data_IF_734715688350
#
_entry.id   IF_734715688350
#
_cell.length_a   1.000
_cell.length_b   1.000
_cell.length_c   1.000
_cell.angle_alpha   90.00
_cell.angle_beta   90.00
_cell.angle_gamma   90.00
#
_symmetry.space_group_name_H-M   'P 1'
#
loop_
_entity.id
_entity.type
_entity.pdbx_description
1 polymer ?
#
# COMPACT_ATOMS: atom_id res chain seq x y z
N UNK A 1 5.08 -29.02 22.63
CA UNK A 1 3.73 -28.79 21.67
C UNK A 1 3.47 -29.68 20.34
N UNK A 2 2.27 -29.91 20.29
CA UNK A 2 1.90 -31.29 19.80
C UNK A 2 2.72 -31.67 18.85
N UNK A 3 2.43 -32.49 18.13
CA UNK A 3 4.13 -33.38 17.57
C UNK A 3 3.49 -33.02 15.91
N UNK A 4 2.09 -32.66 15.64
CA UNK A 4 1.68 -31.94 14.47
C UNK A 4 1.09 -30.66 14.50
N UNK A 5 2.18 -29.69 15.01
CA UNK A 5 2.04 -27.88 14.66
C UNK A 5 2.82 -27.79 13.65
N UNK A 6 2.39 -27.10 12.81
CA UNK A 6 3.00 -26.79 11.54
C UNK A 6 3.01 -24.92 12.09
N UNK A 7 4.18 -24.67 12.16
CA UNK A 7 4.94 -23.52 11.63
C UNK A 7 3.84 -22.57 10.87
N UNK A 8 3.86 -23.29 9.39
CA UNK A 8 3.31 -22.49 8.47
C UNK A 8 2.05 -22.07 8.50
N UNK A 9 1.36 -21.94 9.52
CA UNK A 9 0.24 -21.44 10.02
C UNK A 9 -0.06 -20.73 11.01
N UNK A 10 0.90 -20.82 11.64
CA UNK A 10 1.16 -19.71 13.44
C UNK A 10 1.47 -18.57 12.89
N UNK A 11 0.92 -17.50 13.13
CA UNK A 11 1.18 -16.19 12.59
C UNK A 11 1.42 -15.92 11.00
N UNK A 12 1.29 -16.77 10.40
CA UNK A 12 1.60 -16.41 9.03
C UNK A 12 0.43 -16.95 7.91
N UNK A 13 -0.23 -16.26 6.85
CA UNK A 13 -1.14 -16.83 5.82
C UNK A 13 -0.67 -18.19 5.58
N UNK A 14 -1.53 -19.11 5.53
CA UNK A 14 -1.79 -20.47 4.33
C UNK A 14 -0.67 -20.23 3.67
N UNK A 15 -0.07 -20.92 2.78
CA UNK A 15 0.85 -20.83 1.73
C UNK A 15 -0.28 -20.79 0.27
N UNK A 16 -1.19 -21.08 0.23
CA UNK A 16 -1.80 -20.57 -1.01
C UNK A 16 -2.94 -19.51 -0.76
N UNK A 17 -2.52 -18.57 0.20
CA UNK A 17 -2.80 -17.17 0.65
C UNK A 17 -1.96 -16.13 0.56
N UNK A 18 -0.46 -16.55 0.19
CA UNK A 18 1.10 -16.31 0.16
C UNK A 18 1.19 -15.94 -0.98
N UNK A 19 1.53 -14.55 -1.48
CA UNK A 19 1.83 -13.59 -2.35
C UNK A 19 2.88 -12.84 -2.52
N UNK A 20 3.96 -12.74 -3.55
CA UNK A 20 4.78 -12.32 -3.02
C UNK A 20 4.97 -10.54 -2.98
N UNK A 21 4.27 -9.90 -3.91
CA UNK A 21 4.18 -8.33 -3.99
C UNK A 21 2.94 -8.26 -4.40
N UNK A 22 2.07 -7.94 -3.73
CA UNK A 22 0.50 -7.01 -4.21
C UNK A 22 1.06 -6.10 -4.65
N UNK A 23 0.34 -5.46 -6.34
CA UNK A 23 -0.18 -4.76 -6.36
C UNK A 23 -1.37 -3.78 -5.88
N UNK A 24 -1.54 -2.74 -6.10
CA UNK A 24 -2.59 -1.17 -5.36
C UNK A 24 -3.65 -1.86 -6.29
N UNK A 25 -3.55 -2.39 -7.28
CA UNK A 25 -4.44 -2.58 -8.25
C UNK A 25 -5.19 -3.96 -8.95
N UNK A 26 -4.27 -4.82 -7.57
CA UNK A 26 -5.10 -6.15 -7.58
C UNK A 26 -6.81 -6.30 -7.85
N UNK A 27 -7.41 -7.67 -8.59
CA UNK A 27 -7.96 -8.34 -8.47
C UNK A 27 -8.09 -9.24 -7.30
N UNK A 28 -8.95 -9.76 -6.48
CA UNK A 28 -8.91 -10.57 -5.08
C UNK A 28 -9.95 -11.09 -5.97
N UNK A 29 -10.16 -12.76 -5.68
CA UNK A 29 -10.91 -13.68 -5.72
C UNK A 29 -11.19 -14.32 -4.61
N UNK A 30 -11.93 -14.49 -3.62
CA UNK A 30 -12.34 -15.51 -2.35
C UNK A 30 -13.09 -16.58 -2.94
N UNK A 31 -12.68 -18.05 -2.67
CA UNK A 31 -13.66 -19.70 -3.52
C UNK A 31 -14.02 -19.87 -1.95
N UNK A 32 -14.98 -20.31 -1.46
CA UNK A 32 -15.42 -20.41 -0.55
C UNK A 32 -15.15 -20.54 1.03
N UNK A 33 -14.92 -19.29 1.13
CA UNK A 33 -14.27 -18.48 2.32
C UNK A 33 -15.87 -17.71 2.77
N UNK A 34 -17.12 -17.29 1.80
CA UNK A 34 -18.36 -17.02 2.23
C UNK A 34 -18.71 -17.59 1.98
N UNK A 35 -20.59 -17.87 2.76
CA UNK A 35 -21.76 -18.29 2.28
C UNK A 35 -22.45 -18.54 0.99
N UNK A 36 -21.61 -17.29 0.13
CA UNK A 36 -22.42 -17.24 -1.47
C UNK A 36 -21.23 -18.22 -2.16
N UNK A 37 -20.40 -18.69 -1.86
CA UNK A 37 -19.11 -19.61 -2.45
C UNK A 37 -17.98 -18.69 -3.10
N UNK A 38 -18.70 -17.41 -3.24
CA UNK A 38 -17.67 -16.36 -4.59
C UNK A 38 -17.51 -15.37 -4.00
N UNK A 39 -16.55 -14.97 -3.33
CA UNK A 39 -16.24 -12.99 -3.19
C UNK A 39 -15.54 -12.54 -4.06
N UNK A 40 -15.50 -11.61 -4.61
CA UNK A 40 -14.58 -10.92 -5.57
C UNK A 40 -14.25 -9.37 -5.09
N UNK A 41 -12.78 -8.55 -5.06
CA UNK A 41 -12.27 -7.08 -4.79
C UNK A 41 -11.98 -6.98 -6.28
N UNK A 42 -12.39 -5.68 -5.95
CA UNK A 42 -11.02 -5.10 -6.74
C UNK A 42 -10.42 -3.83 -5.73
N UNK A 43 -9.27 -3.91 -6.03
CA UNK A 43 -8.97 -2.72 -5.09
C UNK A 43 -8.77 -1.35 -5.60
N UNK A 44 -8.62 -0.31 -5.36
CA UNK A 44 -9.07 1.07 -5.95
C UNK A 44 -7.93 1.82 -6.62
N UNK A 45 -6.40 0.92 -6.37
CA UNK A 45 -5.24 1.60 -6.82
C UNK A 45 -4.86 3.05 -5.91
N UNK A 46 -5.40 2.96 -5.08
CA UNK A 46 -4.96 4.14 -4.12
C UNK A 46 -3.38 3.91 -4.00
N UNK A 47 -2.54 5.34 -3.59
CA UNK A 47 -1.10 5.10 -3.52
C UNK A 47 -0.79 6.18 -2.06
N UNK A 48 -0.52 5.60 -1.63
CA UNK A 48 0.34 5.35 -0.41
C UNK A 48 1.66 6.01 -0.74
N UNK A 49 2.67 7.05 -0.62
CA UNK A 49 3.71 7.55 -0.72
C UNK A 49 4.60 8.30 0.15
N UNK A 50 5.74 8.14 0.23
CA UNK A 50 6.83 9.06 1.68
C UNK A 50 7.12 10.63 0.03
N UNK A 51 7.13 11.77 1.20
CA UNK A 51 7.30 12.77 0.16
C UNK A 51 8.34 13.16 1.32
N UNK A 52 9.51 12.77 0.14
CA UNK A 52 10.58 13.50 1.05
C UNK A 52 10.85 14.83 0.71
N UNK A 53 11.16 15.79 2.06
CA UNK A 53 11.75 16.90 1.54
C UNK A 53 13.39 16.84 1.38
N UNK A 54 13.96 17.38 1.05
CA UNK A 54 15.18 17.37 0.94
C UNK A 54 15.51 19.20 1.62
N UNK A 55 17.28 19.04 1.87
CA UNK A 55 17.72 19.79 2.48
C UNK A 55 18.00 21.26 1.34
N UNK A 56 18.03 20.98 0.27
CA UNK A 56 18.73 21.65 -1.02
C UNK A 56 16.63 22.26 -1.51
N UNK A 57 15.58 21.83 -0.89
CA UNK A 57 14.68 22.31 -1.28
C UNK A 57 13.74 20.96 -2.26
N UNK A 58 14.18 20.23 -3.00
CA UNK A 58 13.24 19.41 -3.61
C UNK A 58 12.57 18.32 -2.88
N UNK A 59 11.77 18.09 -3.88
CA UNK A 59 10.63 17.15 -3.69
C UNK A 59 10.47 15.97 -4.23
N UNK A 60 10.48 14.65 -3.37
CA UNK A 60 10.87 13.55 -3.62
C UNK A 60 9.80 12.58 -3.65
N UNK A 61 8.46 12.32 -4.36
CA UNK A 61 7.14 11.50 -4.07
C UNK A 61 7.85 9.94 -3.94
N UNK A 62 7.77 8.99 -3.05
CA UNK A 62 8.49 7.61 -3.51
C UNK A 62 7.26 6.81 -3.17
N UNK A 63 6.83 5.96 -3.74
CA UNK A 63 5.84 4.89 -3.48
C UNK A 63 6.11 4.09 -2.46
N UNK A 64 5.13 3.68 -1.42
CA UNK A 64 5.03 2.96 -0.58
C UNK A 64 4.35 1.15 -1.11
N UNK A 65 5.14 0.30 -0.44
CA UNK A 65 4.87 -1.14 -1.82
C UNK A 65 3.59 -1.68 -0.26
N UNK A 66 2.21 -1.98 -0.76
CA UNK A 66 1.74 -3.15 0.06
C UNK A 66 2.29 -4.26 0.24
N UNK A 67 2.45 -4.68 1.69
CA UNK A 67 2.69 -5.74 2.11
C UNK A 67 1.94 -6.58 2.74
N UNK A 68 0.63 -6.29 3.20
CA UNK A 68 -0.06 -7.04 3.90
C UNK A 68 -1.41 -6.56 3.46
N UNK A 69 -2.42 -7.60 3.15
CA UNK A 69 -3.71 -7.28 3.08
C UNK A 69 -4.87 -8.21 4.20
N UNK A 70 -5.17 -7.80 4.80
CA UNK A 70 -6.35 -8.79 5.58
C UNK A 70 -7.85 -8.92 4.67
N UNK A 71 -8.37 -9.28 4.70
CA UNK A 71 -10.19 -9.70 4.00
C UNK A 71 -11.28 -10.16 5.37
N UNK A 72 -11.75 -9.33 5.87
CA UNK A 72 -12.76 -9.99 6.40
C UNK A 72 -13.98 -9.60 6.37
N UNK A 73 -14.57 -11.50 5.37
CA UNK A 73 -15.31 -11.56 4.46
C UNK A 73 -16.61 -11.47 5.45
N UNK A 74 -17.05 -12.06 6.81
CA UNK A 74 -18.23 -11.72 7.48
C UNK A 74 -18.59 -9.87 7.56
N UNK A 75 -17.75 -9.46 8.36
CA UNK A 75 -17.52 -7.72 8.04
C UNK A 75 -17.73 -7.09 6.58
N UNK A 76 -16.84 -7.32 5.97
CA UNK A 76 -16.86 -6.91 4.11
C UNK A 76 -15.91 -6.09 4.57
N UNK A 77 -14.60 -6.13 5.29
CA UNK A 77 -13.68 -4.91 5.36
C UNK A 77 -12.56 -5.99 4.53
N UNK A 78 -11.80 -4.95 4.26
CA UNK A 78 -10.47 -4.73 3.82
C UNK A 78 -9.60 -3.80 4.23
N UNK A 79 -8.48 -4.18 5.00
CA UNK A 79 -7.22 -3.67 5.89
C UNK A 79 -6.32 -3.70 4.99
N UNK A 80 -5.36 -3.13 4.43
CA UNK A 80 -4.21 -3.16 4.08
C UNK A 80 -2.93 -1.95 4.55
N UNK A 81 -1.47 -2.69 4.82
CA UNK A 81 -0.79 -2.10 5.35
C UNK A 81 0.38 -1.91 3.87
N UNK A 82 0.87 -0.90 4.29
CA UNK A 82 2.13 -0.46 2.77
C UNK A 82 3.32 -0.07 4.72
N UNK A 83 4.64 -0.73 3.58
CA UNK A 83 5.87 -0.57 3.74
C UNK A 83 6.83 0.74 3.00
N UNK A 84 7.71 1.19 4.07
CA UNK A 84 8.26 2.15 2.97
C UNK A 84 9.64 1.88 3.94
N UNK A 85 10.75 1.61 2.89
CA UNK A 85 12.07 0.88 3.93
C UNK A 85 13.01 2.36 2.52
N UNK A 86 13.54 3.15 3.78
CA UNK A 86 14.76 4.39 3.02
C UNK A 86 16.11 4.22 3.83
N UNK A 87 16.95 4.41 3.44
CA UNK A 87 18.53 5.14 4.10
C UNK A 87 18.02 6.38 4.38
N UNK A 88 18.31 6.80 5.51
CA UNK A 88 17.85 8.15 6.02
C UNK A 88 19.31 8.56 5.79
N UNK A 89 19.86 9.94 5.24
CA UNK A 89 21.07 10.83 5.74
C UNK A 89 20.74 11.83 5.89
N UNK A 90 21.66 12.77 6.04
CA UNK A 90 21.54 14.35 6.41
C UNK A 90 20.69 15.28 5.07
N UNK A 91 20.57 14.49 4.13
CA UNK A 91 20.09 15.54 2.79
C UNK A 91 18.55 15.46 3.07
N UNK A 92 17.76 14.49 3.72
CA UNK A 92 16.73 14.95 4.25
C UNK A 92 15.95 15.34 5.20
N UNK A 93 15.86 16.48 4.76
CA UNK A 93 15.08 16.95 5.99
C UNK A 93 13.59 17.03 6.81
N UNK A 94 12.48 16.19 5.62
CA UNK A 94 11.36 16.24 6.31
C UNK A 94 11.05 14.64 5.85
N UNK A 95 10.53 13.65 5.89
CA UNK A 95 9.54 12.80 5.69
C UNK A 95 8.18 12.86 6.09
N UNK A 96 6.90 12.76 5.13
CA UNK A 96 5.81 13.10 5.27
C UNK A 96 5.02 12.02 4.34
N UNK A 97 4.27 11.37 5.15
CA UNK A 97 3.27 10.02 4.85
C UNK A 97 2.07 10.72 4.11
N UNK A 98 2.24 10.42 2.97
CA UNK A 98 0.74 10.77 1.98
C UNK A 98 -0.25 9.89 1.50
N UNK A 99 -1.54 10.36 1.07
CA UNK A 99 -2.18 9.42 0.41
C UNK A 99 -2.74 9.88 -0.56
N UNK A 100 -2.86 9.57 -1.39
CA UNK A 100 -3.49 9.94 -2.97
C UNK A 100 -4.71 9.16 -3.29
N UNK A 101 -6.54 9.17 -3.19
CA UNK A 101 -6.81 8.14 -3.45
C UNK A 101 -6.96 8.03 -5.06
N UNK A 102 -6.70 8.79 -5.99
CA UNK A 102 -6.81 9.23 -7.55
C UNK A 102 -4.98 8.15 -8.00
N UNK A 103 -5.64 7.40 -8.79
CA UNK A 103 -3.98 6.52 -9.22
C UNK A 103 -3.49 7.33 -10.51
N UNK A 104 -4.55 8.67 -11.02
CA UNK A 104 -4.47 9.39 -11.89
C UNK A 104 -4.03 10.64 -11.79
N UNK A 105 -4.31 10.94 -10.31
CA UNK A 105 -3.65 12.39 -9.95
C UNK A 105 -2.40 12.26 -10.02
N UNK A 106 -1.01 13.71 -10.02
CA UNK A 106 -0.36 13.84 -10.25
C UNK A 106 -0.10 13.57 -8.26
N UNK A 107 0.88 13.40 -7.42
CA UNK A 107 1.17 12.90 -6.09
C UNK A 107 1.81 14.15 -5.68
N UNK A 108 2.21 15.18 -6.33
CA UNK A 108 3.16 16.49 -5.70
C UNK A 108 2.38 17.67 -6.57
N UNK A 109 1.51 18.44 -5.87
CA UNK A 109 1.63 19.71 -6.59
C UNK A 109 2.19 21.07 -6.24
N UNK A 110 2.72 21.63 -6.78
CA UNK A 110 3.47 23.15 -6.61
C UNK A 110 2.65 23.96 -7.00
N UNK A 111 2.10 25.06 -6.57
CA UNK A 111 1.73 25.96 -6.74
C UNK A 111 2.96 27.12 -6.72
N UNK A 112 3.34 27.53 -8.42
CA UNK A 112 4.06 28.68 -8.40
C UNK A 112 3.63 29.98 -8.32
N UNK A 113 2.10 30.01 -8.49
CA UNK A 113 1.48 31.61 -8.17
C UNK A 113 1.26 31.89 -10.12
N UNK A 114 0.24 32.49 -10.06
CA UNK A 114 -0.30 33.36 -11.43
C UNK A 114 -0.75 32.32 -11.99
N UNK A 115 -1.72 31.58 -11.25
CA UNK A 115 -2.14 29.79 -11.65
C UNK A 115 -1.40 29.19 -12.72
N UNK A 116 -0.17 28.90 -12.00
CA UNK A 116 0.32 27.80 -12.28
C UNK A 116 1.20 26.59 -11.64
N UNK A 117 0.88 25.80 -12.08
CA UNK A 117 1.37 24.29 -11.46
C UNK A 117 2.07 23.43 -12.14
N UNK A 118 3.38 23.14 -10.75
CA UNK A 118 4.15 21.84 -11.33
C UNK A 118 3.11 20.87 -10.44
N UNK A 119 3.78 19.03 -11.52
CA UNK A 119 3.47 18.55 -11.02
C UNK A 119 4.14 17.32 -11.13
N UNK A 120 4.44 16.44 -10.18
CA UNK A 120 5.39 15.17 -10.08
C UNK A 120 4.60 14.06 -9.64
N UNK A 121 5.13 12.62 -10.17
CA UNK A 121 4.77 11.54 -9.61
C UNK A 121 3.57 11.25 -10.26
#
# INVERSE_FOLDING_TARGET
MPDDFDFGYWNNAPEDQQIDHPDNNIRISLFHLTREGILRVQLPGHRPFMLLRMMNGEMIPDLMYLDTLIIDSEALTLSMTYRYHAEIDESIRLMEARFEMNPNAPLVRIDLGDGKELHYG
#
